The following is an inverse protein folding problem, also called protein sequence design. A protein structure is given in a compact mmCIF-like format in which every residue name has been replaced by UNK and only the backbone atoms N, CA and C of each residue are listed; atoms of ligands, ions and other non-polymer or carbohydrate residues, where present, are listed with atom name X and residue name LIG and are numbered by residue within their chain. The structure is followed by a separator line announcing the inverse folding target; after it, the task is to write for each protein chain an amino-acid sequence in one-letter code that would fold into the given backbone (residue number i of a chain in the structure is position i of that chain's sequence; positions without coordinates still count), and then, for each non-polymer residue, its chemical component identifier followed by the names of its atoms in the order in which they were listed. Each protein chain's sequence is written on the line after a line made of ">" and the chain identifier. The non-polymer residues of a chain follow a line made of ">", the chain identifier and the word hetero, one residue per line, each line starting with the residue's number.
data_IF_476870296260
#
_entry.id   IF_476870296260
#
_cell.length_a   1.000
_cell.length_b   1.000
_cell.length_c   1.000
_cell.angle_alpha   90.00
_cell.angle_beta   90.00
_cell.angle_gamma   90.00
#
_symmetry.space_group_name_H-M   'P 1'
#
loop_
_entity.id
_entity.type
_entity.pdbx_description
1 polymer ?
#
# COMPACT_ATOMS: atom_id res chain seq x y z
N UNK A 1 14.02 4.66 15.25
CA UNK A 1 13.25 4.20 14.35
C UNK A 1 12.36 5.09 13.40
N UNK A 2 13.49 4.74 12.58
CA UNK A 2 13.39 5.56 11.41
C UNK A 2 13.81 4.83 9.88
N UNK A 3 13.30 3.40 9.71
CA UNK A 3 13.42 2.44 8.97
C UNK A 3 11.92 1.81 8.26
N UNK A 4 10.81 1.90 9.00
CA UNK A 4 10.03 1.40 8.55
C UNK A 4 8.65 1.86 8.00
N UNK A 5 9.64 3.52 7.38
CA UNK A 5 8.12 3.90 6.45
C UNK A 5 7.59 3.52 5.25
N UNK A 6 8.50 3.25 4.32
CA UNK A 6 7.76 3.08 2.65
C UNK A 6 7.53 1.88 2.51
N UNK A 7 7.30 0.58 3.53
CA UNK A 7 6.32 -0.85 2.77
C UNK A 7 5.24 -1.19 3.52
N UNK A 8 4.44 -0.12 4.38
CA UNK A 8 3.17 -0.98 4.86
C UNK A 8 3.17 -1.59 5.84
N UNK A 9 4.20 -2.39 6.59
CA UNK A 9 4.80 -2.92 7.75
C UNK A 9 3.76 -2.94 8.82
N UNK A 10 2.28 -1.82 9.11
CA UNK A 10 1.02 -2.13 10.14
C UNK A 10 1.56 -3.24 10.50
N UNK A 11 1.26 -4.43 10.06
CA UNK A 11 0.84 -5.43 10.77
C UNK A 11 1.98 -6.18 11.23
N UNK A 12 3.21 -5.92 11.16
CA UNK A 12 4.36 -6.41 12.13
C UNK A 12 4.33 -5.52 13.50
N UNK A 13 3.82 -4.05 13.44
CA UNK A 13 3.58 -4.14 14.76
C UNK A 13 2.45 -4.06 15.71
N UNK A 14 1.30 -4.75 14.44
CA UNK A 14 0.27 -5.26 15.30
C UNK A 14 0.64 -6.52 15.61
N UNK A 15 1.51 -7.33 15.31
CA UNK A 15 1.51 -8.93 15.53
C UNK A 15 2.09 -8.93 17.17
N UNK A 16 3.27 -7.78 17.19
CA UNK A 16 3.56 -7.44 18.28
C UNK A 16 2.80 -6.80 19.97
N UNK A 17 1.33 -6.46 19.98
CA UNK A 17 0.54 -6.39 20.37
C UNK A 17 1.13 -5.54 21.80
N UNK A 18 -0.07 -4.77 22.80
CA UNK A 18 0.42 -3.63 23.20
C UNK A 18 1.43 -3.21 24.27
N UNK A 19 2.89 -4.20 24.01
CA UNK A 19 3.83 -3.39 24.82
C UNK A 19 4.31 -2.40 23.49
N UNK A 20 4.06 -2.39 22.51
CA UNK A 20 4.56 -1.92 21.26
C UNK A 20 3.64 -0.85 21.20
N UNK A 21 2.42 -0.86 21.03
CA UNK A 21 1.43 -0.04 21.14
C UNK A 21 1.84 1.32 22.48
N UNK A 22 2.20 1.19 23.83
CA UNK A 22 3.12 1.71 24.47
C UNK A 22 4.29 2.96 24.76
N UNK A 23 5.35 1.96 23.32
CA UNK A 23 6.12 2.38 23.02
C UNK A 23 6.17 3.24 22.02
N UNK A 24 5.18 3.13 20.92
CA UNK A 24 4.89 3.71 20.40
C UNK A 24 3.60 5.57 20.60
N UNK A 25 3.01 5.89 21.62
CA UNK A 25 2.98 7.08 22.58
C UNK A 25 3.99 7.76 23.04
N UNK A 26 5.20 7.34 22.75
CA UNK A 26 6.39 7.63 23.29
C UNK A 26 7.33 8.29 23.07
N UNK A 27 6.73 8.28 21.40
CA UNK A 27 7.52 9.01 19.85
C UNK A 27 6.98 10.24 19.63
N UNK A 28 7.72 10.95 19.01
CA UNK A 28 6.96 12.47 18.19
C UNK A 28 5.67 11.78 17.28
N UNK A 29 4.79 12.31 17.54
CA UNK A 29 3.54 12.46 16.57
C UNK A 29 4.30 12.53 14.99
N UNK A 30 4.48 11.62 14.37
CA UNK A 30 4.01 11.85 12.56
C UNK A 30 2.89 11.58 12.07
N UNK A 31 2.64 11.76 10.92
CA UNK A 31 1.54 11.38 10.04
C UNK A 31 1.12 10.08 10.08
N UNK A 32 2.09 9.25 10.09
CA UNK A 32 2.19 7.71 10.29
C UNK A 32 1.98 7.40 11.41
N UNK A 33 2.44 7.77 12.69
CA UNK A 33 1.67 7.85 13.85
C UNK A 33 0.20 7.87 14.22
N UNK A 34 0.24 8.91 14.26
CA UNK A 34 -1.51 8.48 14.17
C UNK A 34 -2.17 7.40 13.33
N UNK A 35 -1.51 6.86 12.40
CA UNK A 35 -2.29 6.26 11.40
C UNK A 35 -2.05 4.51 12.11
N UNK A 36 -0.82 4.57 13.17
CA UNK A 36 -0.70 3.04 13.34
C UNK A 36 -1.37 3.16 15.17
N UNK A 37 -1.72 4.38 15.58
CA UNK A 37 -2.41 4.53 17.03
C UNK A 37 -4.31 4.46 16.27
N UNK A 38 -4.69 4.98 15.69
CA UNK A 38 -5.74 4.49 14.95
C UNK A 38 -6.16 2.97 14.78
N UNK A 39 -4.98 1.98 14.46
CA UNK A 39 -5.04 0.79 13.95
C UNK A 39 -5.47 0.15 15.07
N UNK A 40 -4.88 0.67 16.59
CA UNK A 40 -4.78 0.05 18.03
C UNK A 40 -6.04 0.00 18.44
N UNK A 41 -6.51 1.35 18.44
CA UNK A 41 -8.10 2.01 19.19
C UNK A 41 -8.85 1.02 18.26
N UNK A 42 -8.98 0.51 17.33
CA UNK A 42 -9.88 -0.33 16.88
C UNK A 42 -9.91 -1.40 17.22
N UNK A 43 -9.18 -2.18 18.41
CA UNK A 43 -9.19 -3.75 18.52
C UNK A 43 -9.73 -3.89 19.62
N UNK A 44 -10.06 -3.15 20.51
CA UNK A 44 -10.63 -3.01 21.85
C UNK A 44 -12.20 -3.64 22.22
N UNK A 45 -13.03 -3.53 21.10
CA UNK A 45 -14.50 -3.61 21.31
C UNK A 45 -14.70 -5.30 20.81
N UNK A 46 -14.73 -6.55 21.70
CA UNK A 46 -15.21 -7.86 21.23
C UNK A 46 -14.18 -8.81 20.91
N UNK A 47 -14.01 -9.89 21.54
CA UNK A 47 -13.36 -11.17 21.10
C UNK A 47 -14.29 -11.58 20.02
N UNK A 48 -13.79 -11.49 18.73
CA UNK A 48 -13.83 -12.97 17.94
C UNK A 48 -12.94 -12.62 16.81
N UNK A 49 -12.27 -13.52 16.57
CA UNK A 49 -11.27 -13.55 15.34
C UNK A 49 -12.13 -14.14 13.87
N UNK A 50 -12.61 -12.74 13.49
CA UNK A 50 -13.83 -13.29 12.38
C UNK A 50 -14.16 -11.83 11.40
N UNK A 51 -13.79 -11.64 10.46
CA UNK A 51 -14.43 -10.98 8.99
C UNK A 51 -14.85 -8.90 9.75
N UNK A 52 -14.37 -8.53 8.61
CA UNK A 52 -15.09 -7.22 8.12
C UNK A 52 -15.03 -5.83 8.86
N UNK A 53 -14.61 -5.25 7.65
CA UNK A 53 -14.62 -3.51 7.69
C UNK A 53 -14.60 -2.71 8.57
N UNK A 54 -13.99 -1.66 8.02
CA UNK A 54 -14.22 0.03 8.06
C UNK A 54 -13.82 0.94 9.44
N UNK A 55 -13.27 1.39 9.10
CA UNK A 55 -12.98 2.75 9.99
C UNK A 55 -12.73 3.96 8.81
N UNK A 56 -13.52 4.98 8.62
CA UNK A 56 -13.23 6.56 7.22
C UNK A 56 -12.43 7.35 8.23
N UNK A 57 -11.92 8.14 7.25
CA UNK A 57 -11.03 9.45 8.19
C UNK A 57 -11.79 10.19 6.62
N UNK A 58 -11.82 11.14 6.86
CA UNK A 58 -12.09 12.56 5.62
C UNK A 58 -10.78 13.56 5.27
N UNK A 59 -11.32 13.56 4.21
CA UNK A 59 -10.47 14.79 3.43
C UNK A 59 -8.92 14.66 2.68
N UNK A 60 -8.53 15.38 1.54
CA UNK A 60 -9.29 16.00 0.62
C UNK A 60 -9.78 15.08 -0.94
N UNK A 61 -10.88 16.09 -1.72
CA UNK A 61 -11.46 14.72 -2.65
C UNK A 61 -10.60 15.28 -3.57
N UNK A 62 -9.45 14.31 -4.22
CA UNK A 62 -9.24 13.46 -5.70
C UNK A 62 -10.57 12.47 -6.19
N UNK A 63 -11.26 12.38 -7.33
CA UNK A 63 -12.14 11.65 -7.43
C UNK A 63 -11.59 10.21 -7.09
N UNK A 64 -12.72 9.90 -6.08
CA UNK A 64 -12.37 7.97 -5.96
C UNK A 64 -12.36 7.19 -6.86
N UNK A 65 -11.65 6.63 -7.26
CA UNK A 65 -11.40 5.66 -7.80
C UNK A 65 -11.11 4.31 -6.79
N UNK A 66 -12.10 4.50 -5.95
CA UNK A 66 -12.38 3.38 -4.56
C UNK A 66 -12.59 1.71 -5.78
N UNK A 67 -11.87 0.94 -6.03
CA UNK A 67 -11.94 -0.28 -5.91
C UNK A 67 -10.89 -1.49 -5.65
N UNK A 68 -9.46 -1.00 -5.29
CA UNK A 68 -9.04 -1.58 -4.32
C UNK A 68 -8.84 -1.98 -3.00
N UNK A 69 -8.83 -3.12 -2.99
CA UNK A 69 -8.88 -3.88 -1.66
C UNK A 69 -7.46 -2.92 -0.19
N UNK A 70 -6.18 -2.81 -1.13
CA UNK A 70 -5.23 -1.99 -1.07
C UNK A 70 -4.89 -0.69 -1.71
N UNK A 71 -4.91 0.60 -1.76
CA UNK A 71 -4.12 0.82 -2.59
C UNK A 71 -2.55 1.07 -3.46
N UNK A 72 -2.60 1.38 -4.39
CA UNK A 72 -1.30 1.58 -5.21
C UNK A 72 -0.58 2.40 -4.07
N UNK A 73 0.63 2.13 -4.23
CA UNK A 73 1.85 3.23 -3.26
C UNK A 73 2.20 4.35 -4.96
N UNK A 74 2.70 5.68 -4.58
CA UNK A 74 3.00 6.40 -5.24
C UNK A 74 4.14 5.77 -6.64
N UNK A 75 4.72 4.84 -5.64
CA UNK A 75 5.80 3.94 -6.65
C UNK A 75 5.55 2.69 -7.33
N UNK A 76 4.41 2.66 -6.74
CA UNK A 76 3.76 0.99 -7.79
C UNK A 76 2.76 2.19 -8.80
N UNK A 77 2.36 3.10 -8.78
CA UNK A 77 1.59 4.37 -9.40
C UNK A 77 2.68 4.54 -10.99
N UNK A 78 3.75 4.78 -9.99
CA UNK A 78 4.81 5.12 -11.23
C UNK A 78 5.20 4.32 -12.34
N UNK A 79 5.76 3.12 -11.20
CA UNK A 79 6.07 1.91 -12.36
C UNK A 79 4.69 1.20 -13.25
N UNK A 80 3.38 1.02 -12.73
CA UNK A 80 2.16 0.93 -13.34
C UNK A 80 1.93 2.02 -14.80
N UNK A 81 1.99 3.32 -14.83
CA UNK A 81 2.66 4.26 -15.32
C UNK A 81 3.45 4.09 -16.52
N UNK A 82 4.75 3.46 -16.33
CA UNK A 82 5.86 3.31 -16.94
C UNK A 82 5.00 1.94 -18.13
N UNK A 83 4.53 0.65 -17.17
CA UNK A 83 4.06 -0.69 -17.51
C UNK A 83 2.80 0.19 -19.11
N UNK A 84 2.02 1.09 -18.68
CA UNK A 84 1.00 1.26 -19.53
C UNK A 84 1.81 2.00 -20.73
N UNK A 85 2.56 2.56 -20.65
CA UNK A 85 3.77 3.00 -21.79
C UNK A 85 3.96 1.97 -22.68
N UNK A 86 3.89 0.91 -22.39
CA UNK A 86 5.11 0.08 -23.01
C UNK A 86 6.62 -0.93 -22.62
N UNK A 87 6.80 0.13 -21.66
CA UNK A 87 8.32 0.15 -21.11
C UNK A 87 8.43 -1.35 -20.58
N UNK A 88 9.99 -2.23 -21.21
CA UNK A 88 9.94 -3.16 -21.04
C UNK A 88 10.60 -3.69 -19.56
N UNK A 89 10.87 -4.56 -18.46
CA UNK A 89 11.08 -3.92 -16.94
C UNK A 89 12.44 -3.78 -16.56
N UNK A 90 13.36 -3.82 -17.91
CA UNK A 90 14.81 -3.61 -18.43
C UNK A 90 14.69 -2.00 -18.19
N UNK A 91 13.87 -1.44 -18.90
CA UNK A 91 13.80 -0.02 -19.41
C UNK A 91 13.19 0.39 -18.45
N UNK A 92 12.34 0.10 -17.47
CA UNK A 92 11.63 0.73 -16.45
C UNK A 92 12.66 0.77 -15.49
N UNK A 93 13.36 -0.27 -15.45
CA UNK A 93 14.66 -0.46 -13.93
C UNK A 93 15.99 0.84 -14.58
N UNK A 94 15.82 0.95 -15.93
CA UNK A 94 17.12 2.20 -16.01
C UNK A 94 16.37 2.91 -16.28
N UNK A 95 15.23 3.61 -16.39
CA UNK A 95 14.49 4.97 -15.91
C UNK A 95 14.37 5.20 -14.86
N UNK A 96 14.01 4.34 -13.70
CA UNK A 96 13.92 4.48 -12.33
C UNK A 96 15.09 4.03 -11.43
N UNK A 97 16.23 3.93 -12.05
CA UNK A 97 17.23 3.62 -11.27
C UNK A 97 17.23 2.88 -10.32
N UNK A 98 16.69 1.53 -10.60
CA UNK A 98 16.23 0.40 -10.05
C UNK A 98 16.70 -0.90 -10.43
N UNK A 99 16.97 -1.79 -9.29
CA UNK A 99 17.45 -3.07 -10.19
C UNK A 99 16.24 -3.98 -10.41
N UNK A 100 16.61 -4.76 -11.69
CA UNK A 100 15.59 -5.54 -12.29
C UNK A 100 14.81 -6.32 -11.77
N UNK A 101 15.55 -7.40 -10.50
CA UNK A 101 14.41 -7.65 -9.50
C UNK A 101 13.58 -6.74 -8.71
N UNK A 102 14.12 -5.65 -8.10
CA UNK A 102 13.41 -4.68 -7.96
C UNK A 102 11.90 -4.55 -8.27
N UNK A 103 12.07 -4.05 -9.68
CA UNK A 103 11.07 -3.69 -11.00
C UNK A 103 9.85 -5.50 -10.70
N UNK A 104 11.15 -6.24 -10.69
CA UNK A 104 9.73 -7.98 -11.07
C UNK A 104 8.99 -7.47 -9.03
N UNK A 105 9.93 -7.32 -8.37
CA UNK A 105 9.19 -7.04 -7.44
C UNK A 105 7.96 -6.16 -7.04
N UNK A 106 8.06 -4.88 -7.89
CA UNK A 106 6.72 -4.01 -7.69
C UNK A 106 6.04 -4.65 -8.92
N UNK A 107 6.46 -5.00 -9.59
CA UNK A 107 5.17 -5.89 -10.52
C UNK A 107 4.12 -7.06 -9.64
N UNK A 108 5.30 -7.90 -9.51
CA UNK A 108 4.17 -8.77 -8.41
C UNK A 108 3.20 -8.33 -7.11
N UNK A 109 3.41 -7.47 -6.97
CA UNK A 109 2.82 -6.07 -5.80
C UNK A 109 1.36 -5.81 -6.13
N UNK A 110 1.67 -4.83 -7.73
CA UNK A 110 0.64 -4.51 -8.66
C UNK A 110 0.18 -5.75 -9.26
N UNK A 111 0.21 -6.36 -9.91
CA UNK A 111 -0.70 -7.23 -10.05
C UNK A 111 -1.34 -8.46 -9.15
N UNK A 112 -0.91 -8.16 -7.77
CA UNK A 112 -1.38 -8.91 -6.85
C UNK A 112 -2.61 -7.96 -6.31
N UNK A 113 -2.67 -6.60 -5.98
CA UNK A 113 -3.42 -5.40 -5.64
C UNK A 113 -4.27 -5.07 -6.40
N UNK A 114 -4.00 -5.22 -8.04
CA UNK A 114 -5.18 -5.25 -9.16
C UNK A 114 -5.70 -6.77 -8.76
N UNK A 115 -5.45 -8.02 -8.44
CA UNK A 115 -6.01 -9.24 -9.01
C UNK A 115 -5.76 -9.95 -10.49
N UNK A 116 -4.85 -9.43 -11.12
CA UNK A 116 -4.16 -9.69 -12.66
C UNK A 116 -3.17 -10.51 -12.06
N UNK A 117 -2.93 -11.74 -13.32
CA UNK A 117 -1.75 -12.23 -13.63
C UNK A 117 -0.94 -11.81 -14.87
N UNK A 118 -1.71 -11.42 -15.91
CA UNK A 118 -0.50 -10.67 -16.79
C UNK A 118 -0.58 -8.88 -16.96
N UNK A 119 0.80 -8.44 -17.66
CA UNK A 119 0.77 -7.45 -17.62
C UNK A 119 -0.20 -6.32 -18.11
N UNK A 120 -0.90 -7.17 -19.64
CA UNK A 120 -1.97 -6.61 -20.29
C UNK A 120 -3.26 -5.87 -19.60
N UNK A 121 -3.38 -7.35 -18.84
CA UNK A 121 -4.96 -7.61 -17.56
C UNK A 121 -4.49 -6.07 -16.93
N UNK A 122 -2.92 -6.15 -15.83
CA UNK A 122 -2.86 -4.84 -15.51
C UNK A 122 -3.97 -3.54 -15.92
N UNK A 123 -2.76 -3.05 -17.12
CA UNK A 123 -2.73 -2.16 -18.00
C UNK A 123 -4.65 -1.79 -18.25
N UNK A 124 -5.20 -3.14 -18.78
CA UNK A 124 -6.17 -2.69 -18.82
C UNK A 124 -7.11 -2.31 -17.48
N UNK A 125 -7.26 -3.36 -16.05
CA UNK A 125 -7.89 -3.30 -14.88
C UNK A 125 -7.40 -1.80 -14.79
N UNK A 126 -6.26 -1.19 -14.74
CA UNK A 126 -5.63 0.05 -14.25
C UNK A 126 -6.77 0.91 -14.50
N UNK A 127 -6.68 1.15 -16.27
CA UNK A 127 -7.81 1.97 -16.75
C UNK A 127 -9.18 1.77 -16.31
N UNK A 128 -9.78 0.45 -16.03
CA UNK A 128 -11.02 0.97 -15.68
C UNK A 128 -10.99 1.25 -14.19
N UNK A 129 -10.12 1.43 -13.28
CA UNK A 129 -10.04 1.41 -12.02
C UNK A 129 -10.22 3.03 -12.41
N UNK A 130 -9.58 4.02 -13.24
CA UNK A 130 -8.99 5.35 -13.47
C UNK A 130 -7.99 5.72 -12.91
N UNK A 131 -6.86 4.57 -12.93
CA UNK A 131 -5.63 4.69 -12.25
C UNK A 131 -4.83 5.58 -13.14
N UNK A 132 -5.14 5.10 -14.85
CA UNK A 132 -4.47 5.51 -15.58
C UNK A 132 -5.15 6.57 -16.68
#
# INVERSE_FOLDING_TARGET
>A
LSLAGPEGYVRLFVDEGEPMAQLLVQLPSTPYHDKILAAFSGAEAQGSWGAGEKISSPAPQLPRSSALIEPLSERELEVLQLIAQGLSNREISERLFLALSTVKGHNRLIFGKLQVQRRTEAVARARELGLL
#
